data_IF_574211793029
#
_entry.id   IF_574211793029
#
_cell.length_a   1.000
_cell.length_b   1.000
_cell.length_c   1.000
_cell.angle_alpha   90.00
_cell.angle_beta   90.00
_cell.angle_gamma   90.00
#
_symmetry.space_group_name_H-M   'P 1'
#
loop_
_entity.id
_entity.type
_entity.pdbx_description
1 polymer ?
#
# COMPACT_ATOMS: atom_id res chain seq x y z
N UNK A 1 24.16 -0.08 1.53
CA UNK A 1 24.69 -1.40 2.84
C UNK A 1 23.29 -2.01 3.05
N UNK A 2 23.62 -2.93 3.85
CA UNK A 2 22.04 -3.87 4.29
C UNK A 2 22.21 -3.58 5.77
N UNK A 3 21.17 -3.17 6.21
CA UNK A 3 20.96 -2.44 7.79
C UNK A 3 20.30 -4.15 8.38
N UNK A 4 21.14 -4.01 9.56
CA UNK A 4 20.61 -5.47 10.03
C UNK A 4 19.69 -4.79 11.05
N UNK A 5 18.21 -5.03 10.97
CA UNK A 5 17.52 -4.64 11.73
C UNK A 5 17.20 -5.36 13.16
N UNK A 6 18.15 -6.57 13.24
CA UNK A 6 18.19 -7.31 14.50
C UNK A 6 18.88 -7.25 15.72
N UNK A 7 19.86 -5.80 15.04
CA UNK A 7 21.13 -5.36 15.94
C UNK A 7 21.25 -3.82 16.48
N UNK A 8 21.74 -3.26 17.38
CA UNK A 8 21.12 -1.72 18.00
C UNK A 8 20.14 -2.04 18.61
N UNK A 9 20.04 -0.44 19.00
CA UNK A 9 18.80 0.13 19.45
C UNK A 9 17.40 -0.44 18.56
N UNK A 10 16.73 -0.64 18.99
CA UNK A 10 15.28 -0.87 17.93
C UNK A 10 14.88 0.72 17.83
N UNK A 11 14.55 1.68 18.53
CA UNK A 11 13.86 2.90 18.23
C UNK A 11 15.08 3.97 17.20
N UNK A 12 16.30 3.82 17.56
CA UNK A 12 16.94 4.46 16.53
C UNK A 12 17.48 3.44 15.42
N UNK A 13 16.86 1.69 15.05
CA UNK A 13 17.01 1.31 13.75
C UNK A 13 15.97 1.41 13.27
N UNK A 14 15.27 1.58 13.93
CA UNK A 14 13.91 2.25 13.53
C UNK A 14 13.50 3.59 12.65
N UNK A 15 13.87 4.60 13.21
CA UNK A 15 14.20 5.44 12.97
C UNK A 15 14.65 6.01 11.70
N UNK A 16 16.39 5.50 11.91
CA UNK A 16 17.02 5.43 10.37
C UNK A 16 16.75 4.53 9.37
N UNK A 17 15.67 3.53 9.25
CA UNK A 17 14.66 2.81 8.40
C UNK A 17 13.61 3.43 7.79
N UNK A 18 12.71 4.34 9.11
CA UNK A 18 11.65 5.13 8.44
C UNK A 18 11.78 5.86 7.75
N UNK A 19 12.67 6.64 8.06
CA UNK A 19 12.89 8.08 7.75
C UNK A 19 13.02 8.50 6.00
N UNK A 20 14.13 7.50 5.01
CA UNK A 20 13.63 7.47 3.83
C UNK A 20 12.19 6.94 3.53
N UNK A 21 12.03 5.70 4.03
CA UNK A 21 10.27 5.36 3.71
C UNK A 21 9.28 6.46 3.33
N UNK A 22 9.58 7.27 4.77
CA UNK A 22 8.57 8.76 4.48
C UNK A 22 8.96 9.84 3.70
N UNK A 23 10.25 9.91 3.01
CA UNK A 23 10.62 10.69 2.44
C UNK A 23 10.13 10.21 0.93
N UNK A 24 9.95 9.05 0.83
CA UNK A 24 9.85 8.46 -0.51
C UNK A 24 8.00 8.50 -1.15
N UNK A 25 7.22 8.35 0.28
CA UNK A 25 5.63 9.02 -0.09
C UNK A 25 6.06 10.84 -0.60
N UNK A 26 6.47 11.35 0.31
CA UNK A 26 6.66 12.59 -0.35
C UNK A 26 7.11 12.99 -1.94
N UNK A 27 7.94 12.34 -2.33
CA UNK A 27 7.81 12.33 -3.86
C UNK A 27 6.75 11.61 -4.49
N UNK A 28 6.32 10.76 -3.66
CA UNK A 28 5.09 9.86 -4.34
C UNK A 28 3.77 10.92 -5.11
N UNK A 29 3.66 11.89 -3.41
CA UNK A 29 2.87 12.84 -3.75
C UNK A 29 2.94 13.55 -4.54
N UNK A 30 4.37 14.24 -4.84
CA UNK A 30 4.46 15.38 -5.51
C UNK A 30 4.41 14.83 -6.77
N UNK A 31 5.04 13.81 -7.34
CA UNK A 31 5.02 13.24 -8.44
C UNK A 31 3.07 13.16 -8.98
N UNK A 32 2.18 12.43 -8.33
CA UNK A 32 0.95 12.38 -8.19
C UNK A 32 0.13 13.75 -8.85
N UNK A 33 0.48 14.92 -7.97
CA UNK A 33 -0.17 16.12 -8.24
C UNK A 33 0.81 16.47 -9.20
N UNK A 34 2.06 16.65 -9.84
CA UNK A 34 2.56 16.90 -10.96
C UNK A 34 1.94 16.88 -12.23
N UNK A 35 1.83 15.38 -12.29
CA UNK A 35 1.00 14.83 -13.24
C UNK A 35 -0.41 15.00 -13.70
N UNK A 36 -1.01 15.43 -12.35
CA UNK A 36 -2.46 16.01 -12.90
C UNK A 36 -2.23 17.34 -12.92
N UNK A 37 -1.73 18.20 -12.60
CA UNK A 37 -0.90 19.51 -13.03
C UNK A 37 -0.71 19.60 -14.61
N UNK A 38 0.35 18.97 -15.09
CA UNK A 38 0.98 18.73 -16.61
C UNK A 38 -0.33 18.86 -17.44
N UNK A 39 -1.35 17.48 -17.03
CA UNK A 39 -2.34 17.14 -17.64
C UNK A 39 -3.80 18.19 -17.90
N UNK A 40 -3.59 18.85 -16.43
CA UNK A 40 -5.14 20.19 -16.29
C UNK A 40 -4.21 21.32 -17.22
N UNK A 41 -3.13 21.74 -17.03
CA UNK A 41 -2.46 23.36 -17.06
C UNK A 41 -2.53 22.94 -18.33
N UNK A 42 -1.78 21.71 -19.06
CA UNK A 42 -1.21 22.63 -20.55
C UNK A 42 -1.70 21.72 -21.76
N UNK A 43 -3.13 20.63 -20.97
CA UNK A 43 -3.44 20.20 -22.03
C UNK A 43 -5.41 20.17 -22.38
N UNK A 44 -5.63 20.19 -20.95
CA UNK A 44 -7.07 20.63 -20.55
C UNK A 44 -7.94 19.89 -19.46
N UNK A 45 -9.47 20.53 -18.90
CA UNK A 45 -9.52 19.99 -18.65
C UNK A 45 -10.46 18.55 -18.70
N UNK A 46 -10.63 17.86 -19.91
CA UNK A 46 -11.14 16.83 -20.49
C UNK A 46 -9.81 15.70 -20.22
N UNK A 47 -8.64 16.25 -20.41
CA UNK A 47 -7.41 15.26 -20.23
C UNK A 47 -7.33 14.99 -18.49
N UNK A 48 -7.46 15.70 -18.29
CA UNK A 48 -6.99 15.66 -16.75
C UNK A 48 -8.19 14.77 -15.56
N UNK A 49 -9.86 15.17 -16.41
CA UNK A 49 -10.55 13.75 -16.32
C UNK A 49 -10.22 12.69 -16.89
N UNK A 50 -9.63 12.62 -18.21
CA UNK A 50 -9.48 10.88 -18.39
C UNK A 50 -8.47 10.45 -17.73
N UNK A 51 -7.40 11.55 -17.34
CA UNK A 51 -6.64 10.49 -16.17
C UNK A 51 -6.88 10.43 -15.10
N UNK A 52 -7.37 10.67 -14.38
CA UNK A 52 -8.26 10.84 -13.25
C UNK A 52 -9.16 9.81 -12.96
N UNK A 53 -10.07 9.34 -14.17
CA UNK A 53 -10.88 8.34 -14.37
C UNK A 53 -10.20 7.04 -14.42
N UNK A 54 -9.18 6.77 -15.28
CA UNK A 54 -8.13 5.99 -15.56
C UNK A 54 -7.11 5.69 -14.17
N UNK A 55 -6.99 6.51 -13.20
CA UNK A 55 -6.54 6.06 -12.22
C UNK A 55 -7.21 5.20 -10.66
N UNK A 56 -8.45 5.34 -11.11
CA UNK A 56 -9.28 4.54 -9.94
C UNK A 56 -9.11 2.87 -10.56
N UNK A 57 -9.26 2.86 -11.58
CA UNK A 57 -8.83 1.45 -12.15
C UNK A 57 -7.32 0.86 -12.10
N UNK A 58 -6.64 1.69 -12.11
CA UNK A 58 -4.95 1.76 -12.30
C UNK A 58 -4.70 1.41 -10.27
N UNK A 59 -5.40 2.18 -9.47
CA UNK A 59 -5.20 1.37 -8.21
C UNK A 59 -5.71 -0.14 -7.56
N UNK A 60 -6.58 -0.48 -8.66
CA UNK A 60 -6.58 -1.77 -8.59
C UNK A 60 -5.45 -2.96 -8.62
N UNK A 61 -4.45 -2.53 -10.00
CA UNK A 61 -3.92 -3.25 -10.37
C UNK A 61 -2.55 -2.95 -9.21
N UNK A 62 -2.28 -1.99 -9.08
CA UNK A 62 -1.38 -1.31 -8.00
C UNK A 62 -1.61 -2.22 -6.69
N UNK A 63 -2.92 -2.58 -6.04
CA UNK A 63 -3.10 -3.52 -5.23
C UNK A 63 -2.50 -4.98 -5.70
N UNK A 64 -2.54 -5.47 -6.60
CA UNK A 64 -2.07 -6.92 -7.13
C UNK A 64 -0.35 -6.27 -7.10
N UNK A 65 0.38 -5.77 -7.01
CA UNK A 65 1.51 -4.92 -6.91
C UNK A 65 2.11 -5.13 -5.67
N UNK A 66 1.30 -4.19 -4.82
CA UNK A 66 1.26 -4.12 -3.63
C UNK A 66 1.45 -5.30 -3.00
N UNK A 67 0.41 -5.91 -3.01
CA UNK A 67 0.33 -7.15 -2.44
C UNK A 67 1.18 -8.50 -2.38
N UNK A 68 2.10 -8.17 -3.57
CA UNK A 68 3.59 -9.11 -4.00
C UNK A 68 4.57 -8.63 -3.32
N UNK A 69 4.91 -7.57 -3.53
CA UNK A 69 5.65 -6.49 -2.40
C UNK A 69 5.56 -7.17 -1.24
N UNK A 70 4.25 -7.01 -0.20
CA UNK A 70 4.71 -7.46 0.86
C UNK A 70 4.65 -8.70 1.08
N UNK A 71 4.42 -9.47 0.35
CA UNK A 71 4.10 -11.08 0.44
C UNK A 71 5.96 -11.67 0.80
N UNK A 72 6.68 -10.92 -0.74
CA UNK A 72 7.88 -11.14 -0.63
C UNK A 72 8.88 -10.52 0.87
N UNK A 73 8.53 -9.44 0.63
CA UNK A 73 9.29 -8.78 1.74
C UNK A 73 9.06 -9.20 2.97
N UNK A 74 7.88 -9.63 3.67
CA UNK A 74 7.78 -10.18 5.20
C UNK A 74 8.51 -11.33 5.29
N UNK A 75 8.00 -12.08 4.32
CA UNK A 75 8.53 -14.04 3.93
C UNK A 75 10.54 -13.96 3.64
N UNK A 76 10.69 -13.30 2.70
CA UNK A 76 12.11 -12.85 2.73
C UNK A 76 13.01 -12.14 4.10
N UNK A 77 12.09 -11.49 4.64
CA UNK A 77 12.71 -10.85 5.91
C UNK A 77 13.25 -11.78 6.71
N UNK A 78 12.05 -12.75 6.94
CA UNK A 78 11.80 -13.73 8.26
C UNK A 78 13.29 -14.64 7.85
N UNK A 79 13.75 -14.75 6.76
CA UNK A 79 14.70 -15.72 5.85
C UNK A 79 15.74 -15.18 5.93
N UNK A 80 16.15 -13.85 5.97
CA UNK A 80 17.40 -13.01 6.18
C UNK A 80 17.73 -13.52 7.84
N UNK A 81 16.47 -12.82 8.48
CA UNK A 81 16.67 -12.12 10.35
C UNK A 81 16.99 -13.58 10.41
N UNK A 82 16.76 -15.43 10.26
CA UNK A 82 17.22 -16.22 10.11
C UNK A 82 18.55 -16.72 9.81
N UNK A 83 18.96 -15.74 8.90
CA UNK A 83 20.71 -16.22 8.25
C UNK A 83 20.34 -17.40 7.53
N UNK A 84 18.66 -17.71 6.88
CA UNK A 84 18.70 -18.97 5.88
C UNK A 84 18.68 -18.30 4.62
N UNK A 85 19.94 -17.79 4.14
CA UNK A 85 19.96 -17.01 2.82
C UNK A 85 19.92 -18.17 1.55
N UNK A 86 19.75 -19.27 1.98
CA UNK A 86 18.70 -19.94 0.85
C UNK A 86 17.79 -20.01 0.25
N UNK A 87 17.21 -19.81 1.37
CA UNK A 87 15.72 -20.37 1.38
C UNK A 87 15.02 -18.48 1.28
N UNK A 88 15.98 -17.43 1.91
CA UNK A 88 15.65 -16.38 1.40
C UNK A 88 15.66 -16.21 -0.35
N UNK A 89 16.80 -16.09 -1.22
CA UNK A 89 16.81 -16.25 -2.48
C UNK A 89 15.85 -17.35 -2.73
N UNK A 90 15.26 -18.29 -2.46
CA UNK A 90 14.53 -19.14 -3.13
C UNK A 90 13.08 -18.34 -3.08
N UNK A 91 13.08 -17.99 -2.02
CA UNK A 91 11.72 -16.83 -2.31
C UNK A 91 11.80 -15.90 -2.92
N UNK A 92 12.65 -15.39 -3.06
CA UNK A 92 12.68 -14.09 -3.78
C UNK A 92 12.42 -14.42 -5.35
N UNK A 93 13.25 -15.58 -6.01
CA UNK A 93 12.76 -15.77 -7.45
C UNK A 93 12.02 -16.52 -7.58
N UNK A 94 11.25 -17.11 -6.64
CA UNK A 94 9.99 -17.90 -6.74
C UNK A 94 8.70 -16.78 -6.84
N UNK A 95 8.63 -15.40 -6.18
CA UNK A 95 7.58 -14.51 -5.93
C UNK A 95 8.30 -13.42 -7.67
N UNK A 96 9.55 -13.37 -8.05
CA UNK A 96 9.80 -12.96 -9.28
C UNK A 96 9.25 -13.36 -10.04
N UNK A 97 9.04 -14.72 -10.57
CA UNK A 97 8.04 -15.49 -11.10
C UNK A 97 6.88 -15.82 -11.10
N UNK A 98 6.27 -15.94 -9.72
CA UNK A 98 5.04 -15.82 -9.84
C UNK A 98 4.82 -14.07 -9.69
N UNK A 99 5.00 -13.58 -9.72
CA UNK A 99 4.53 -11.72 -10.24
C UNK A 99 4.42 -11.65 -11.54
N UNK A 100 5.26 -12.65 -12.07
CA UNK A 100 5.47 -12.36 -13.59
C UNK A 100 4.53 -12.74 -14.68
N UNK A 101 3.63 -14.27 -13.72
CA UNK A 101 2.86 -14.70 -14.50
C UNK A 101 1.58 -13.91 -14.03
N UNK A 102 0.99 -14.05 -12.75
CA UNK A 102 0.24 -12.97 -12.56
C UNK A 102 -0.18 -11.53 -13.15
N UNK A 103 0.62 -10.69 -13.42
CA UNK A 103 1.56 -9.59 -14.40
C UNK A 103 0.82 -9.97 -15.24
N UNK A 104 1.16 -11.05 -16.09
CA UNK A 104 0.63 -11.42 -17.78
C UNK A 104 -0.83 -11.42 -17.51
N UNK A 105 -1.17 -12.37 -16.69
CA UNK A 105 -2.25 -12.39 -16.61
C UNK A 105 -3.59 -11.38 -16.80
N UNK A 106 -2.69 -10.21 -15.79
CA UNK A 106 -3.45 -9.01 -15.25
C UNK A 106 -3.40 -8.08 -16.20
N UNK A 107 -2.00 -8.11 -17.06
CA UNK A 107 -2.29 -7.58 -18.41
C UNK A 107 -3.05 -7.51 -19.26
N UNK A 108 -2.78 -9.03 -19.62
CA UNK A 108 -4.07 -10.01 -20.69
C UNK A 108 -5.47 -9.06 -20.83
N UNK A 109 -5.77 -9.64 -19.69
CA UNK A 109 -7.53 -9.37 -18.79
C UNK A 109 -7.65 -7.96 -19.02
N UNK A 110 -6.70 -6.78 -18.28
CA UNK A 110 -7.03 -5.14 -18.09
C UNK A 110 -7.01 -4.61 -19.73
N UNK A 111 -6.09 -5.38 -20.52
CA UNK A 111 -6.22 -4.78 -21.90
C UNK A 111 -7.60 -5.03 -22.77
N UNK A 112 -8.14 -6.54 -22.50
CA UNK A 112 -8.75 -7.06 -23.09
C UNK A 112 -10.56 -6.47 -22.31
N UNK A 113 -10.56 -6.06 -20.68
CA UNK A 113 -11.44 -5.70 -20.66
C UNK A 113 -11.78 -3.92 -20.22
N UNK A 114 -10.14 -3.07 -21.19
CA UNK A 114 -10.00 -1.99 -20.52
C UNK A 114 -11.27 -0.74 -20.58
N UNK A 115 -12.21 -1.20 -21.70
CA UNK A 115 -13.35 -0.24 -22.31
C UNK A 115 -14.31 -1.13 -21.26
N UNK A 116 -15.05 -1.70 -20.46
CA UNK A 116 -15.35 -2.46 -19.81
C UNK A 116 -15.73 -1.71 -18.49
N UNK A 117 -14.38 -1.48 -17.91
CA UNK A 117 -13.55 -1.35 -16.53
C UNK A 117 -14.35 0.30 -16.85
N UNK A 118 -13.77 1.10 -17.50
CA UNK A 118 -14.50 2.31 -17.76
C UNK A 118 -15.53 2.72 -17.98
N UNK A 119 -16.33 1.85 -18.95
CA UNK A 119 -17.74 1.89 -18.42
C UNK A 119 -18.34 1.37 -17.09
N UNK A 120 -17.68 0.62 -16.59
CA UNK A 120 -18.35 -0.10 -14.70
C UNK A 120 -18.52 1.56 -14.30
N UNK A 121 -17.62 2.30 -14.65
CA UNK A 121 -17.25 3.41 -13.45
C UNK A 121 -17.96 4.48 -14.22
N UNK A 122 -19.01 4.68 -14.90
CA UNK A 122 -19.50 5.49 -16.01
C UNK A 122 -18.96 6.46 -16.71
N UNK A 123 -17.84 6.33 -16.75
CA UNK A 123 -16.80 7.30 -17.81
C UNK A 123 -17.81 8.17 -19.46
N UNK A 124 -17.89 9.30 -19.14
CA UNK A 124 -18.40 9.59 -20.01
C UNK A 124 -17.81 9.57 -21.48
N UNK A 125 -18.61 9.63 -22.39
CA UNK A 125 -17.99 9.54 -24.13
C UNK A 125 -17.45 10.42 -24.31
N UNK A 126 -17.10 11.63 -23.74
CA UNK A 126 -16.65 12.65 -24.32
C UNK A 126 -14.90 12.44 -24.14
N UNK A 127 -15.03 11.94 -23.05
CA UNK A 127 -13.45 11.72 -22.23
C UNK A 127 -13.09 10.06 -22.29
N UNK A 128 -13.89 8.82 -23.20
CA UNK A 128 -13.87 7.44 -22.76
C UNK A 128 -12.74 7.12 -23.93
N UNK A 129 -12.40 7.79 -24.95
CA UNK A 129 -11.07 7.24 -26.01
C UNK A 129 -9.93 7.45 -25.22
N UNK A 130 -9.80 8.75 -24.58
CA UNK A 130 -8.52 9.54 -24.00
C UNK A 130 -8.26 8.25 -22.80
N UNK A 131 -9.51 8.30 -21.91
CA UNK A 131 -9.38 7.10 -20.62
C UNK A 131 -8.76 5.95 -21.35
N UNK A 132 -9.61 5.35 -22.21
CA UNK A 132 -8.84 4.19 -22.65
C UNK A 132 -7.06 3.81 -23.26
N UNK A 133 -6.91 4.95 -24.09
CA UNK A 133 -5.94 4.85 -24.42
C UNK A 133 -4.48 5.08 -23.21
N UNK A 134 -4.85 5.90 -22.39
CA UNK A 134 -4.05 6.27 -20.95
C UNK A 134 -4.01 4.74 -20.15
N UNK A 135 -5.02 4.20 -20.13
CA UNK A 135 -5.23 2.67 -19.46
C UNK A 135 -4.76 1.76 -20.21
N UNK A 136 -4.89 2.20 -21.35
CA UNK A 136 -4.25 0.44 -22.19
C UNK A 136 -2.56 1.10 -21.91
N UNK A 137 -2.05 2.06 -22.04
CA UNK A 137 -0.70 2.57 -21.90
C UNK A 137 -0.21 2.26 -20.43
N UNK A 138 -1.28 2.69 -19.36
CA UNK A 138 -0.32 1.94 -18.73
C UNK A 138 -0.64 0.62 -18.15
N UNK A 139 -1.04 -0.31 -18.65
CA UNK A 139 -1.18 -1.91 -18.51
C UNK A 139 -0.06 -2.15 -18.95
N UNK A 140 -0.39 -1.83 -20.49
CA UNK A 140 1.02 -2.06 -20.73
C UNK A 140 2.42 -2.12 -19.98
N UNK A 141 2.32 -0.94 -18.87
CA UNK A 141 3.32 -0.65 -17.88
C UNK A 141 3.36 -1.12 -16.64
N UNK A 142 2.24 -2.11 -16.58
CA UNK A 142 2.23 -2.77 -15.15
C UNK A 142 3.55 -4.12 -14.94
N UNK A 143 3.96 -4.58 -16.13
CA UNK A 143 5.33 -4.79 -15.32
C UNK A 143 6.59 -4.54 -14.90
N UNK A 144 6.26 -3.02 -15.15
CA UNK A 144 7.58 -2.65 -14.43
C UNK A 144 6.80 -1.91 -13.51
N UNK A 145 5.37 -1.81 -12.46
CA UNK A 145 4.59 -1.37 -11.62
C UNK A 145 5.26 -3.18 -10.79
N UNK A 146 4.98 -3.78 -10.94
CA UNK A 146 4.82 -5.18 -10.38
C UNK A 146 6.61 -5.24 -10.15
N UNK A 147 7.76 -5.31 -11.06
CA UNK A 147 8.90 -6.06 -10.79
C UNK A 147 9.52 -4.71 -9.68
N UNK A 148 8.76 -3.31 -9.94
CA UNK A 148 9.72 -2.48 -9.08
C UNK A 148 9.31 -2.58 -7.61
N UNK A 149 7.82 -2.87 -7.42
CA UNK A 149 7.44 -2.98 -6.12
C UNK A 149 7.93 -4.14 -5.49
N UNK A 150 8.20 -5.55 -5.97
CA UNK A 150 9.03 -6.43 -5.77
C UNK A 150 10.39 -6.33 -5.00
N UNK A 151 10.56 -5.40 -6.51
CA UNK A 151 12.26 -4.92 -5.49
C UNK A 151 11.99 -3.92 -4.84
N UNK A 152 11.48 -3.26 -4.62
CA UNK A 152 11.20 -2.11 -2.70
C UNK A 152 11.05 -3.01 -1.95
N UNK A 153 10.13 -3.94 -2.18
CA UNK A 153 9.74 -5.06 -0.77
C UNK A 153 11.34 -5.73 -0.82
N UNK A 154 12.17 -6.66 -1.28
CA UNK A 154 13.31 -6.99 -1.66
C UNK A 154 13.98 -6.10 -0.77
N UNK A 155 14.49 -5.04 -1.36
CA UNK A 155 15.37 -4.02 -0.50
C UNK A 155 14.95 -4.02 0.88
N UNK A 156 13.13 -3.95 1.57
CA UNK A 156 13.08 -3.36 2.43
C UNK A 156 13.47 -4.91 3.31
N UNK A 157 13.47 -5.52 2.79
CA UNK A 157 13.41 -7.42 3.56
C UNK A 157 15.03 -7.71 3.70
N UNK A 158 15.83 -6.65 3.16
CA UNK A 158 17.16 -6.79 3.62
C UNK A 158 17.68 -5.03 4.48
N UNK A 159 16.79 -5.09 4.62
CA UNK A 159 16.94 -3.55 5.86
C UNK A 159 17.45 -2.50 4.92
N UNK A 160 17.21 -2.12 3.81
CA UNK A 160 17.58 -0.83 2.98
C UNK A 160 16.58 -0.19 2.74
N UNK A 161 16.05 0.65 3.30
CA UNK A 161 14.81 1.82 2.25
C UNK A 161 15.73 2.54 1.66
N UNK A 162 17.13 3.06 1.66
CA UNK A 162 17.77 4.31 1.05
C UNK A 162 17.81 3.98 -0.03
N UNK A 163 17.91 3.01 -0.82
CA UNK A 163 18.05 2.42 -2.41
C UNK A 163 16.97 2.76 -2.92
N UNK A 164 15.28 2.07 -2.66
CA UNK A 164 14.41 2.44 -2.76
C UNK A 164 14.11 4.15 -3.00
N UNK A 165 14.65 4.59 -1.86
CA UNK A 165 14.24 6.22 -1.69
C UNK A 165 14.73 7.08 -3.01
N UNK A 166 15.84 6.88 -2.98
CA UNK A 166 17.02 7.51 -4.37
C UNK A 166 16.02 6.95 -5.76
N UNK A 167 15.70 5.85 -5.81
CA UNK A 167 14.98 5.04 -7.62
C UNK A 167 13.90 6.25 -7.04
N UNK A 168 12.92 5.86 -6.22
CA UNK A 168 11.41 6.65 -6.50
C UNK A 168 11.92 8.16 -6.78
N UNK A 169 12.87 8.75 -5.67
CA UNK A 169 13.24 10.38 -5.90
C UNK A 169 13.63 10.95 -7.20
N UNK A 170 14.62 9.76 -8.10
CA UNK A 170 14.90 10.39 -8.92
C UNK A 170 13.80 9.67 -10.38
N UNK A 171 13.28 9.28 -9.94
CA UNK A 171 11.90 8.40 -11.26
C UNK A 171 11.11 9.56 -11.24
N UNK A 172 10.63 9.91 -9.83
CA UNK A 172 9.32 11.11 -9.75
C UNK A 172 10.40 12.33 -10.35
N UNK A 173 11.42 12.92 -10.24
CA UNK A 173 11.74 14.05 -10.77
C UNK A 173 11.88 14.42 -12.29
N UNK A 174 12.26 13.11 -13.06
CA UNK A 174 12.73 12.69 -14.28
C UNK A 174 10.99 12.19 -14.77
N UNK A 175 10.32 12.42 -13.95
CA UNK A 175 8.60 11.84 -14.39
C UNK A 175 8.33 13.15 -15.11
N UNK A 176 8.39 14.05 -14.23
CA UNK A 176 7.90 15.77 -14.59
C UNK A 176 8.72 16.29 -15.39
N UNK A 177 9.84 15.63 -15.17
CA UNK A 177 10.35 16.78 -16.41
C UNK A 177 9.96 16.27 -18.06
N UNK A 178 10.12 15.00 -17.97
CA UNK A 178 9.55 14.27 -19.01
C UNK A 178 8.06 14.33 -19.67
N UNK A 179 7.28 14.60 -18.73
CA UNK A 179 5.66 14.96 -19.07
C UNK A 179 5.56 16.46 -19.37
N UNK A 180 6.48 17.53 -18.72
CA UNK A 180 6.26 18.69 -19.49
C UNK A 180 7.06 18.60 -20.98
N UNK A 181 7.99 18.19 -20.96
CA UNK A 181 8.98 17.85 -22.69
C UNK A 181 8.05 17.05 -23.32
N UNK A 182 6.86 16.53 -23.42
CA UNK A 182 5.84 15.45 -24.07
C UNK A 182 5.30 16.43 -24.58
N UNK A 183 4.14 17.24 -23.56
CA UNK A 183 3.31 17.78 -23.73
C UNK A 183 3.86 18.70 -24.21
N UNK A 184 5.05 19.77 -23.74
CA UNK A 184 5.02 20.81 -24.26
C UNK A 184 5.98 21.32 -25.22
N UNK A 185 6.63 20.00 -25.55
CA UNK A 185 8.08 20.03 -26.89
C UNK A 185 7.28 19.32 -27.99
N UNK A 186 6.55 18.49 -27.72
CA UNK A 186 6.41 17.56 -28.70
C UNK A 186 4.94 17.09 -28.77
N UNK A 187 4.01 18.36 -28.36
CA UNK A 187 2.84 18.57 -28.33
C UNK A 187 1.89 17.39 -28.16
N UNK A 188 2.40 16.17 -27.32
CA UNK A 188 1.63 15.45 -27.26
C UNK A 188 0.58 15.15 -26.34
N UNK A 189 -0.90 14.38 -26.17
CA UNK A 189 -1.98 15.22 -25.05
C UNK A 189 -1.43 14.28 -24.23
N UNK A 190 -2.87 13.09 -23.18
CA UNK A 190 -2.51 12.55 -22.49
C UNK A 190 -2.11 11.11 -22.72
N UNK A 191 -1.20 11.01 -23.96
CA UNK A 191 -0.94 9.82 -24.51
C UNK A 191 0.69 10.14 -23.73
N UNK A 192 0.94 11.71 -23.93
CA UNK A 192 2.42 11.80 -23.69
C UNK A 192 2.45 12.18 -21.90
N UNK A 193 1.75 12.31 -21.23
CA UNK A 193 1.36 11.69 -19.50
C UNK A 193 1.69 10.07 -19.43
N UNK A 194 1.20 9.34 -20.23
CA UNK A 194 0.91 8.19 -20.23
C UNK A 194 2.16 7.29 -20.32
N UNK A 195 2.73 7.98 -21.91
CA UNK A 195 4.27 7.23 -22.02
C UNK A 195 5.19 7.52 -21.15
N UNK A 196 5.35 9.33 -20.92
CA UNK A 196 6.06 9.53 -19.80
C UNK A 196 6.62 8.62 -18.22
N UNK A 197 5.28 8.58 -18.08
CA UNK A 197 5.27 7.45 -16.70
C UNK A 197 4.87 5.98 -17.03
N UNK A 198 5.01 5.57 -18.19
CA UNK A 198 5.77 4.67 -18.61
C UNK A 198 7.47 4.04 -18.92
N UNK A 199 7.71 5.32 -19.30
CA UNK A 199 9.79 5.52 -19.77
C UNK A 199 10.14 5.29 -18.18
N UNK A 200 9.46 6.31 -17.56
CA UNK A 200 10.08 6.47 -16.50
C UNK A 200 10.31 5.42 -14.84
N UNK A 201 8.78 4.70 -15.31
CA UNK A 201 8.99 2.96 -14.46
C UNK A 201 9.17 2.65 -14.77
N UNK A 202 9.74 2.51 -16.28
CA UNK A 202 10.61 1.35 -17.11
C UNK A 202 12.01 1.17 -16.42
N UNK A 203 12.80 2.55 -16.44
CA UNK A 203 14.02 2.89 -16.42
C UNK A 203 14.53 2.21 -15.32
N UNK A 204 13.42 2.81 -14.00
CA UNK A 204 12.88 2.78 -12.46
C UNK A 204 13.71 1.20 -11.94
N UNK A 205 12.45 0.16 -12.27
CA UNK A 205 12.34 -0.92 -12.48
C UNK A 205 13.74 -1.62 -13.45
N UNK A 206 14.22 -1.68 -14.01
CA UNK A 206 15.20 -1.75 -14.85
C UNK A 206 16.32 -1.77 -14.10
N UNK A 207 16.49 -0.69 -13.63
CA UNK A 207 17.91 0.16 -13.00
C UNK A 207 17.50 -0.99 -11.03
N UNK A 208 16.55 -0.92 -10.48
CA UNK A 208 15.57 -1.43 -9.53
C UNK A 208 16.77 -3.08 -9.60
N UNK A 209 16.15 -3.81 -10.27
CA UNK A 209 16.04 -4.96 -10.84
C UNK A 209 17.63 -5.31 -10.94
N UNK A 210 18.01 -4.60 -11.73
CA UNK A 210 19.36 -4.65 -11.66
C UNK A 210 20.72 -4.49 -10.44
N UNK A 211 20.14 -3.59 -10.18
CA UNK A 211 20.48 -3.41 -8.41
C UNK A 211 20.43 -4.60 -7.11
N UNK A 212 19.03 -5.06 -7.27
CA UNK A 212 18.42 -6.44 -6.91
C UNK A 212 19.54 -7.55 -6.88
N UNK A 213 19.86 -7.91 -8.47
CA UNK A 213 20.31 -8.59 -8.67
C UNK A 213 21.73 -8.88 -8.72
N UNK A 214 22.04 -8.03 -8.53
CA UNK A 214 24.04 -7.15 -8.11
C UNK A 214 24.07 -7.38 -6.58
N UNK A 215 23.11 -7.48 -5.89
CA UNK A 215 22.69 -8.01 -4.38
C UNK A 215 23.14 -9.22 -3.92
N UNK A 216 22.04 -9.64 -4.77
CA UNK A 216 21.89 -11.53 -4.77
C UNK A 216 23.10 -11.83 -4.65
N UNK A 217 23.86 -11.55 -5.63
CA UNK A 217 25.05 -12.30 -6.37
C UNK A 217 26.22 -11.93 -5.33
N UNK A 218 25.98 -10.84 -4.54
CA UNK A 218 27.15 -10.60 -3.65
C UNK A 218 26.93 -11.56 -2.06
N UNK A 219 25.96 -12.35 -2.01
CA UNK A 219 25.39 -12.93 -0.79
C UNK A 219 25.86 -14.48 -1.45
N UNK A 220 27.13 -14.96 -0.63
CA UNK A 220 27.56 -16.16 -0.75
C UNK A 220 26.70 -17.09 0.03
N UNK A 221 26.13 -18.41 -0.59
CA UNK A 221 25.62 -19.39 0.02
C UNK A 221 27.00 -20.47 0.53
N UNK A 222 26.81 -20.97 1.37
CA UNK A 222 27.96 -22.52 1.65
C UNK A 222 28.07 -23.27 0.86
N UNK A 223 29.58 -23.60 0.09
CA UNK A 223 30.17 -24.30 -0.57
C UNK A 223 28.96 -25.47 -0.65
N UNK A 224 28.71 -25.99 -2.04
CA UNK A 224 28.09 -26.76 -2.43
C UNK A 224 26.34 -26.96 -2.76
N UNK A 225 25.65 -25.34 -1.99
CA UNK A 225 24.60 -25.12 -1.70
C UNK A 225 24.29 -24.21 -2.90
N UNK A 226 23.09 -24.54 -3.66
CA UNK A 226 22.56 -23.73 -4.75
C UNK A 226 20.93 -23.50 -4.15
N UNK A 227 20.59 -22.09 -4.64
CA UNK A 227 19.45 -21.64 -4.36
C UNK A 227 18.22 -22.44 -5.47
N UNK A 228 17.53 -22.91 -4.82
CA UNK A 228 16.57 -23.37 -6.45
C UNK A 228 15.87 -21.82 -6.65
N UNK A 229 15.43 -22.06 -8.00
CA UNK A 229 14.65 -21.11 -9.09
C UNK A 229 13.13 -20.88 -8.39
N UNK A 230 13.01 -21.72 -7.92
CA UNK A 230 11.22 -22.28 -7.51
C UNK A 230 10.97 -22.99 -6.47
N UNK A 231 10.15 -22.60 -5.71
CA UNK A 231 9.44 -23.62 -5.00
C UNK A 231 7.80 -23.18 -4.36
N UNK A 232 7.03 -24.07 -4.93
CA UNK A 232 5.85 -23.95 -4.30
C UNK A 232 5.53 -23.56 -3.09
N UNK A 233 6.19 -24.73 -2.16
CA UNK A 233 6.08 -24.62 -0.67
C UNK A 233 6.47 -22.38 -0.30
N UNK A 234 7.17 -22.14 -0.90
CA UNK A 234 7.57 -20.65 -0.66
C UNK A 234 6.83 -19.95 -0.92
N UNK A 235 6.44 -20.26 -2.24
CA UNK A 235 4.90 -19.61 -2.70
C UNK A 235 4.00 -19.53 -2.02
N UNK A 236 3.70 -20.76 -1.57
CA UNK A 236 2.34 -20.61 -0.64
C UNK A 236 2.24 -19.84 0.62
N UNK A 237 3.80 -19.59 1.11
CA UNK A 237 4.18 -19.06 2.20
C UNK A 237 4.13 -17.41 1.82
N UNK A 238 4.46 -17.15 1.07
CA UNK A 238 4.01 -15.50 0.14
C UNK A 238 2.37 -15.47 -0.13
N UNK A 239 1.93 -16.40 -0.28
CA UNK A 239 0.42 -16.03 -0.53
C UNK A 239 -0.39 -16.24 0.53
N UNK A 240 -0.21 -16.64 1.50
CA UNK A 240 -0.64 -16.54 2.68
C UNK A 240 -0.11 -14.79 3.29
N UNK A 241 0.16 -14.09 2.97
CA UNK A 241 0.87 -12.78 3.39
C UNK A 241 -0.05 -12.07 1.75
N UNK A 242 0.69 -12.41 1.37
CA UNK A 242 0.20 -11.77 -0.43
C UNK A 242 -1.70 -11.24 -0.72
N UNK A 243 -1.66 -12.54 -0.70
CA UNK A 243 -3.64 -12.37 -0.63
C UNK A 243 -3.98 -11.56 0.11
N UNK A 244 -4.03 -11.58 1.39
CA UNK A 244 -5.02 -11.28 2.42
C UNK A 244 -4.47 -9.41 2.28
N UNK A 245 -3.11 -9.16 2.20
CA UNK A 245 -2.82 -8.07 1.73
C UNK A 245 -3.41 -7.04 0.33
N UNK A 246 -4.07 -8.20 -0.74
CA UNK A 246 -4.12 -7.19 -2.05
C UNK A 246 -5.72 -7.32 -1.86
N UNK A 247 -6.48 -8.40 -1.16
CA UNK A 247 -7.94 -8.22 -0.30
C UNK A 247 -7.81 -7.06 0.47
N UNK A 248 -7.25 -6.52 1.37
CA UNK A 248 -7.58 -4.98 1.99
C UNK A 248 -6.95 -4.00 1.04
N UNK A 249 -6.83 -4.13 0.18
CA UNK A 249 -5.98 -2.80 -0.44
C UNK A 249 -7.48 -2.60 -1.58
N UNK A 250 -7.32 -3.67 -1.92
CA UNK A 250 -8.91 -3.56 -2.69
C UNK A 250 -10.14 -3.25 -2.11
N UNK A 251 -10.47 -3.95 -0.98
CA UNK A 251 -11.80 -3.49 -0.13
C UNK A 251 -11.37 -2.66 0.23
N UNK A 252 -10.52 -1.39 0.76
CA UNK A 252 -10.51 0.07 1.14
C UNK A 252 -10.62 1.06 0.25
N UNK A 253 -10.25 0.15 -0.89
CA UNK A 253 -11.12 1.34 -2.53
C UNK A 253 -12.55 1.09 -2.87
N UNK A 254 -12.82 -0.68 -2.70
CA UNK A 254 -14.42 -0.46 -2.43
C UNK A 254 -15.37 0.60 -1.64
N UNK A 255 -14.65 0.78 -0.11
CA UNK A 255 -15.46 0.97 1.05
C UNK A 255 -15.05 2.74 0.74
N UNK A 256 -13.85 3.47 0.26
CA UNK A 256 -13.99 4.76 0.01
C UNK A 256 -14.83 5.11 -1.71
N UNK A 257 -15.35 4.07 -2.49
CA UNK A 257 -16.31 4.20 -3.94
C UNK A 257 -17.63 4.41 -2.56
N UNK A 258 -17.88 3.62 -2.03
CA UNK A 258 -19.09 3.52 -1.13
C UNK A 258 -19.65 4.72 -0.38
N UNK A 259 -18.71 5.36 0.34
CA UNK A 259 -18.56 6.38 1.09
C UNK A 259 -18.74 7.81 0.34
N UNK A 260 -17.93 7.32 -0.84
CA UNK A 260 -18.00 8.84 -1.70
C UNK A 260 -19.56 8.76 -2.42
N UNK A 261 -19.85 7.74 -2.33
CA UNK A 261 -21.86 8.06 -3.24
C UNK A 261 -22.41 7.96 -2.24
N UNK A 262 -22.03 8.38 -0.96
CA UNK A 262 -23.03 8.25 0.12
C UNK A 262 -22.40 10.33 0.12
N UNK A 263 -21.58 10.55 -0.18
CA UNK A 263 -20.77 11.86 -0.01
C UNK A 263 -21.65 12.45 -0.86
N UNK A 264 -21.55 12.07 -2.08
CA UNK A 264 -22.28 12.75 -3.48
C UNK A 264 -23.74 13.19 -3.35
N UNK A 265 -24.01 12.58 -2.47
CA UNK A 265 -25.95 12.96 -2.43
C UNK A 265 -25.75 14.13 -1.28
N UNK A 266 -24.89 14.54 -0.59
CA UNK A 266 -25.21 15.88 0.03
C UNK A 266 -24.78 17.36 -1.10
N UNK A 267 -24.59 16.83 -2.36
CA UNK A 267 -24.32 17.90 -2.89
C UNK A 267 -22.65 18.52 -3.09
N UNK A 268 -23.21 19.39 -4.21
CA UNK A 268 -21.69 19.72 -4.66
C UNK A 268 -20.15 20.37 -3.55
N UNK A 269 -21.23 21.37 -2.93
CA UNK A 269 -20.10 22.08 -1.70
C UNK A 269 -19.52 20.93 -0.70
N UNK A 270 -20.81 20.09 -0.45
CA UNK A 270 -20.26 18.90 0.59
C UNK A 270 -19.20 17.99 -0.03
N UNK A 271 -18.57 17.60 -0.91
CA UNK A 271 -18.16 17.25 -2.13
C UNK A 271 -16.77 17.92 -2.11
N UNK A 272 -16.77 19.41 -2.65
CA UNK A 272 -15.48 19.92 -2.40
C UNK A 272 -14.74 20.18 -1.50
N UNK A 273 -15.49 20.33 -0.40
CA UNK A 273 -14.78 20.29 1.22
C UNK A 273 -14.34 19.02 1.53
N UNK A 274 -15.10 17.82 1.10
CA UNK A 274 -14.36 16.88 1.65
C UNK A 274 -13.73 16.03 0.33
N UNK A 275 -13.31 16.44 -0.82
CA UNK A 275 -12.41 16.20 -1.66
C UNK A 275 -11.51 16.90 -1.49
N UNK A 276 -10.80 18.13 -0.95
CA UNK A 276 -10.08 18.51 -0.41
C UNK A 276 -9.06 17.97 0.65
N UNK A 277 -10.39 17.86 2.07
CA UNK A 277 -9.61 17.27 3.00
C UNK A 277 -9.31 15.89 3.05
N UNK A 278 -9.80 15.08 2.36
CA UNK A 278 -9.50 13.59 2.36
C UNK A 278 -8.42 13.66 1.39
N UNK A 279 -7.51 14.21 0.17
CA UNK A 279 -6.21 14.30 0.75
C UNK A 279 -5.07 14.48 1.47
N UNK A 280 -5.58 15.57 2.06
CA UNK A 280 -4.57 15.74 3.37
C UNK A 280 -4.65 14.33 4.59
N UNK A 281 -5.81 14.31 4.43
CA UNK A 281 -5.92 12.73 5.65
C UNK A 281 -5.23 11.63 4.52
N UNK A 282 -5.53 11.65 3.36
CA UNK A 282 -4.94 10.13 2.46
C UNK A 282 -2.90 10.71 2.76
N UNK A 283 -2.65 11.48 2.59
CA UNK A 283 -1.45 11.94 3.01
C UNK A 283 -0.88 11.63 4.24
N UNK A 284 -1.10 11.41 5.42
CA UNK A 284 -1.00 11.78 6.83
C UNK A 284 -1.44 9.40 6.59
N UNK A 285 -2.46 9.44 6.30
CA UNK A 285 -2.60 7.58 6.04
C UNK A 285 -1.70 7.11 5.21
N UNK A 286 -1.36 7.47 4.53
CA UNK A 286 -0.56 6.71 3.49
C UNK A 286 1.28 6.16 3.70
N UNK A 287 1.34 7.78 4.93
CA UNK A 287 2.18 7.92 5.63
C UNK A 287 2.47 6.86 6.31
N UNK A 288 1.40 6.98 7.49
CA UNK A 288 1.10 5.91 8.63
C UNK A 288 1.67 4.40 7.85
N UNK A 289 0.61 3.95 6.68
CA UNK A 289 1.10 3.06 6.26
C UNK A 289 2.18 2.55 5.64
N UNK A 290 2.99 3.49 5.18
CA UNK A 290 4.46 3.18 4.83
C UNK A 290 4.99 2.98 6.28
N UNK A 291 4.97 3.55 7.25
CA UNK A 291 5.74 3.49 8.38
C UNK A 291 5.08 2.03 8.95
N UNK A 292 4.17 1.43 8.68
CA UNK A 292 3.82 -0.13 9.24
C UNK A 292 4.66 -1.04 8.72
N UNK A 293 4.51 -0.87 7.41
CA UNK A 293 5.63 -1.92 6.33
C UNK A 293 7.16 -1.88 6.97
N UNK A 294 7.32 -0.36 7.45
CA UNK A 294 8.73 -0.71 7.99
C UNK A 294 8.67 -1.68 9.38
N UNK A 295 7.83 -1.47 9.97
CA UNK A 295 7.75 -2.53 11.49
C UNK A 295 7.23 -3.36 11.25
N UNK A 296 6.75 -3.95 10.04
CA UNK A 296 6.45 -5.38 9.44
C UNK A 296 7.88 -5.93 9.30
N UNK A 297 8.75 -5.43 8.33
CA UNK A 297 10.15 -5.86 8.24
C UNK A 297 10.70 -6.29 9.42
N UNK A 298 10.66 -4.81 10.08
CA UNK A 298 11.45 -5.22 11.88
C UNK A 298 11.38 -5.86 12.10
N UNK A 299 9.44 -6.56 12.29
CA UNK A 299 9.37 -7.60 13.29
C UNK A 299 9.36 -8.91 12.28
N UNK A 300 9.65 -8.84 11.04
CA UNK A 300 9.53 -10.38 10.15
C UNK A 300 11.41 -10.34 10.57
N UNK A 301 12.01 -9.72 10.35
CA UNK A 301 13.91 -9.85 10.44
C UNK A 301 14.04 -10.29 12.04
N UNK A 302 13.14 -9.75 13.26
CA UNK A 302 13.29 -10.18 14.27
C UNK A 302 12.67 -11.38 14.64
N UNK A 303 11.92 -11.54 14.06
CA UNK A 303 11.18 -12.99 14.75
C UNK A 303 11.92 -14.43 13.88
N UNK A 304 12.97 -13.99 12.71
CA UNK A 304 13.04 -14.90 12.03
C UNK A 304 14.94 -15.28 13.00
N UNK A 305 15.16 -13.67 13.54
CA UNK A 305 16.30 -14.30 14.12
C UNK A 305 15.95 -14.42 15.72
N UNK A 306 14.66 -15.13 16.29
CA UNK A 306 14.51 -15.36 17.38
C UNK A 306 14.36 -14.42 19.01
N UNK A 307 14.43 -13.31 17.96
CA UNK A 307 14.78 -11.89 19.35
C UNK A 307 12.92 -11.31 19.91
N UNK A 308 12.09 -12.39 20.46
CA UNK A 308 10.94 -11.85 20.65
C UNK A 308 10.92 -10.20 21.20
N UNK A 309 11.56 -10.53 22.26
CA UNK A 309 11.98 -8.84 23.17
C UNK A 309 12.36 -7.77 21.94
N UNK A 310 12.75 -7.88 20.94
CA UNK A 310 13.10 -6.95 20.37
C UNK A 310 12.00 -6.30 19.43
N UNK A 311 10.91 -7.54 19.48
CA UNK A 311 9.16 -7.00 18.49
C UNK A 311 9.00 -6.02 19.53
N UNK A 312 8.82 -6.65 20.85
CA UNK A 312 8.12 -5.63 22.16
C UNK A 312 8.56 -4.55 22.08
N UNK A 313 10.13 -4.71 22.40
CA UNK A 313 10.86 -3.08 22.39
C UNK A 313 10.10 -2.12 20.86
N UNK A 314 10.31 -3.09 19.69
CA UNK A 314 9.83 -2.00 18.64
C UNK A 314 8.86 -1.83 18.45
N UNK A 315 7.79 -2.64 18.91
CA UNK A 315 6.44 -2.01 19.02
C UNK A 315 6.42 -0.64 19.99
N UNK A 316 6.97 -0.61 20.94
CA UNK A 316 7.26 0.52 21.65
C UNK A 316 7.78 1.70 20.83
N UNK A 317 8.98 1.69 20.07
CA UNK A 317 9.71 2.47 19.51
C UNK A 317 8.62 2.43 18.21
N UNK A 318 7.96 2.04 17.85
CA UNK A 318 6.97 1.86 16.29
C UNK A 318 6.09 3.46 16.87
N UNK A 319 5.26 3.32 17.81
CA UNK A 319 4.33 3.59 18.51
C UNK A 319 5.14 5.44 18.47
N UNK A 320 5.77 5.33 19.34
CA UNK A 320 6.16 6.85 19.69
C UNK A 320 6.91 7.45 18.34
N UNK A 321 7.35 6.73 17.32
CA UNK A 321 7.87 6.87 15.83
C UNK A 321 6.43 7.82 15.40
N UNK A 322 5.74 7.02 15.12
CA UNK A 322 4.17 7.16 14.96
C UNK A 322 3.55 8.45 15.42
N UNK A 323 2.97 8.60 16.53
CA UNK A 323 3.21 9.47 17.65
C UNK A 323 3.39 11.01 17.31
N UNK A 324 4.87 10.83 17.20
CA UNK A 324 5.97 11.60 16.68
C UNK A 324 5.27 12.35 15.54
N UNK A 325 5.11 11.77 14.50
CA UNK A 325 4.29 12.16 13.13
C UNK A 325 2.83 12.70 13.51
N UNK A 326 1.97 11.68 14.36
CA UNK A 326 0.53 12.26 14.35
C UNK A 326 0.44 13.15 14.70
N UNK A 327 0.96 13.77 15.84
CA UNK A 327 0.77 14.98 17.22
C UNK A 327 0.75 16.06 16.24
N UNK A 328 1.96 16.53 15.95
CA UNK A 328 2.20 17.96 15.22
C UNK A 328 1.34 18.01 14.05
N UNK A 329 0.42 17.13 13.35
CA UNK A 329 -0.06 16.79 11.79
C UNK A 329 -1.47 17.12 13.09
N UNK A 330 -1.81 16.63 13.58
CA UNK A 330 -3.57 16.68 14.27
C UNK A 330 -3.50 18.14 14.60
N UNK A 331 -2.30 18.68 15.21
CA UNK A 331 -2.15 20.12 15.29
C UNK A 331 -2.38 21.29 14.44
N UNK A 332 -1.37 20.59 13.45
CA UNK A 332 -1.52 21.62 12.30
C UNK A 332 -3.20 21.58 11.50
N UNK A 333 -3.57 20.24 11.15
CA UNK A 333 -5.20 20.50 10.86
C UNK A 333 -5.87 21.14 12.09
N UNK A 334 -5.83 20.85 13.03
CA UNK A 334 -6.88 21.44 13.80
C UNK A 334 -6.88 22.98 13.78
N UNK A 335 -5.82 23.43 14.00
CA UNK A 335 -5.42 25.37 13.91
C UNK A 335 -5.48 26.30 12.56
N UNK A 336 -4.80 25.26 11.28
CA UNK A 336 -4.62 25.14 10.31
C UNK A 336 -5.65 24.81 9.26
N UNK A 337 -6.60 24.50 9.84
CA UNK A 337 -7.32 23.31 8.84
C UNK A 337 -7.84 24.25 7.66
N UNK A 338 -8.48 25.38 8.03
CA UNK A 338 -8.78 26.64 6.92
C UNK A 338 -7.88 27.22 5.68
N UNK A 339 -6.76 27.15 6.67
CA UNK A 339 -5.67 27.57 4.77
C UNK A 339 -5.42 26.63 4.42
N UNK A 340 -4.98 25.18 5.12
CA UNK A 340 -4.77 24.23 4.32
C UNK A 340 -6.24 23.25 3.53
N UNK A 341 -7.31 23.45 3.76
CA UNK A 341 -8.31 23.51 2.74
C UNK A 341 -8.50 24.82 1.39
N UNK A 342 -8.16 25.39 1.59
CA UNK A 342 -8.27 26.56 0.43
C UNK A 342 -7.05 26.36 -0.60
N UNK A 343 -5.87 25.06 -0.41
CA UNK A 343 -4.42 24.81 -0.72
C UNK A 343 -5.22 24.00 -2.48
N UNK A 344 -6.53 23.40 -1.57
CA UNK A 344 -6.90 22.87 -2.58
C UNK A 344 -8.19 23.11 -3.24
N UNK A 345 -8.83 24.26 -3.42
CA UNK A 345 -10.25 24.40 -3.20
C UNK A 345 -9.74 25.98 -3.68
N UNK A 346 -9.77 26.59 -4.82
CA UNK A 346 -10.33 27.75 -5.02
C UNK A 346 -11.53 28.66 -5.25
N UNK A 347 -11.47 29.31 -4.33
CA UNK A 347 -12.90 30.76 -3.47
C UNK A 347 -13.59 29.36 -3.38
N UNK A 348 -13.27 29.09 -2.16
CA UNK A 348 -14.18 27.74 -1.96
C UNK A 348 -15.88 28.51 -1.76
N UNK A 349 -17.16 27.99 -1.18
CA UNK A 349 -17.91 28.51 -0.77
C UNK A 349 -17.75 28.23 0.49
N UNK A 350 -18.64 29.01 1.65
CA UNK A 350 -18.36 29.29 2.92
C UNK A 350 -19.13 27.77 3.41
N UNK A 351 -19.83 26.79 2.98
CA UNK A 351 -20.22 25.59 3.16
C UNK A 351 -18.90 24.84 2.87
N UNK A 352 -18.50 24.69 1.62
CA UNK A 352 -17.52 23.66 1.21
C UNK A 352 -16.01 24.20 2.27
N UNK A 353 -15.81 25.18 2.60
CA UNK A 353 -14.57 25.45 3.78
C UNK A 353 -15.49 25.10 5.33
N UNK A 354 -16.51 25.36 5.73
CA UNK A 354 -16.87 24.65 6.86
C UNK A 354 -16.93 23.20 6.65
N UNK A 355 -17.02 22.59 5.84
CA UNK A 355 -17.31 20.91 5.42
C UNK A 355 -16.20 20.16 5.42
N UNK A 356 -14.73 20.95 5.04
CA UNK A 356 -13.67 20.41 4.65
C UNK A 356 -12.73 20.74 6.55
N UNK A 357 -13.23 21.87 7.06
CA UNK A 357 -12.37 22.09 8.18
C UNK A 357 -13.07 21.31 9.24
N UNK A 358 -14.36 21.01 8.98
CA UNK A 358 -15.24 19.80 10.10
C UNK A 358 -14.76 18.60 9.90
N UNK A 359 -14.75 18.19 8.91
CA UNK A 359 -14.31 16.89 8.65
C UNK A 359 -12.47 16.92 9.67
N UNK A 360 -11.77 17.76 9.06
CA UNK A 360 -10.29 17.45 9.89
C UNK A 360 -9.97 17.77 11.32
N UNK A 361 -11.40 18.67 11.60
CA UNK A 361 -11.43 18.31 13.51
C UNK A 361 -11.84 17.48 13.86
N UNK A 362 -13.13 16.85 13.24
CA UNK A 362 -13.47 15.40 14.05
C UNK A 362 -12.06 14.07 13.32
N UNK A 363 -11.95 14.17 12.19
CA UNK A 363 -10.76 12.77 12.33
C UNK A 363 -9.53 12.97 12.92
N UNK A 364 -8.84 14.33 12.44
CA UNK A 364 -7.41 14.86 13.44
C UNK A 364 -7.14 13.96 14.49
N UNK A 365 -7.82 14.15 15.47
CA UNK A 365 -8.02 13.82 16.67
C UNK A 365 -7.30 12.43 17.27
N UNK A 366 -7.97 11.47 15.98
CA UNK A 366 -7.49 10.29 16.31
C UNK A 366 -6.49 9.65 15.16
N UNK A 367 -5.80 10.49 14.24
CA UNK A 367 -4.72 9.70 13.59
C UNK A 367 -3.62 8.99 14.85
N UNK A 368 -4.09 9.38 16.06
CA UNK A 368 -2.90 8.79 17.58
C UNK A 368 -3.41 7.32 17.36
N UNK A 369 -4.91 7.62 17.23
CA UNK A 369 -5.46 5.89 17.47
C UNK A 369 -5.35 4.77 16.66
N UNK A 370 -5.74 5.41 15.11
CA UNK A 370 -5.52 4.72 13.81
C UNK A 370 -4.09 3.97 13.70
N UNK A 371 -2.58 5.16 13.97
CA UNK A 371 -1.42 5.03 13.93
C UNK A 371 -0.89 3.76 14.93
N UNK A 372 -1.64 3.74 15.94
CA UNK A 372 -1.43 2.93 17.16
C UNK A 372 -1.86 1.27 16.41
N UNK A 373 -2.89 1.06 15.92
CA UNK A 373 -3.30 0.37 15.00
C UNK A 373 -2.82 -0.11 13.65
N UNK A 374 -2.29 0.99 12.92
CA UNK A 374 -1.20 0.28 12.19
C UNK A 374 0.03 -0.24 12.51
N UNK A 375 0.63 0.13 13.31
CA UNK A 375 2.39 -0.08 14.31
C UNK A 375 1.40 -1.49 14.72
N UNK A 376 0.52 -1.65 14.97
CA UNK A 376 0.20 -3.00 15.56
C UNK A 376 -0.06 -4.24 14.53
N UNK A 377 -0.97 -3.98 13.60
CA UNK A 377 -0.69 -4.73 12.12
C UNK A 377 0.13 -4.65 11.40
N UNK A 378 1.31 -3.55 11.74
CA UNK A 378 2.16 -4.27 11.57
C UNK A 378 3.21 -5.05 11.65
N UNK A 379 3.42 -5.40 13.07
CA UNK A 379 3.68 -6.68 14.08
C UNK A 379 2.93 -7.88 13.64
N UNK A 380 1.61 -7.81 13.62
CA UNK A 380 0.81 -9.08 13.24
C UNK A 380 1.36 -9.74 11.59
N UNK A 381 1.17 -8.71 10.89
CA UNK A 381 1.48 -9.07 9.38
C UNK A 381 3.10 -9.17 9.22
N UNK A 382 4.48 -8.98 10.06
CA UNK A 382 5.55 -9.30 9.84
C UNK A 382 5.77 -10.26 10.42
N UNK A 383 4.91 -10.75 11.28
CA UNK A 383 4.52 -12.26 11.92
C UNK A 383 3.98 -13.37 11.43
N UNK A 384 3.50 -12.89 10.35
CA UNK A 384 2.54 -14.30 9.46
C UNK A 384 1.58 -14.15 9.99
N UNK A 385 0.83 -13.56 10.94
CA UNK A 385 -0.27 -13.45 11.63
C UNK A 385 -1.70 -12.87 10.78
N UNK A 386 -1.57 -13.33 9.73
CA UNK A 386 -2.75 -12.88 8.78
C UNK A 386 -4.08 -12.66 8.70
N UNK A 387 -4.32 -14.01 9.75
CA UNK A 387 -6.11 -13.89 9.97
C UNK A 387 -6.65 -13.17 11.09
N UNK A 388 -6.15 -12.52 12.67
CA UNK A 388 -6.12 -11.50 13.49
C UNK A 388 -6.11 -10.48 12.13
N UNK A 389 -5.13 -9.83 11.66
CA UNK A 389 -4.80 -8.45 10.96
C UNK A 389 -5.86 -8.59 9.67
N UNK A 390 -6.45 -9.69 9.04
CA UNK A 390 -7.90 -9.24 8.43
C UNK A 390 -9.03 -8.85 9.16
N UNK A 391 -9.44 -9.75 10.24
CA UNK A 391 -10.57 -9.66 10.92
C UNK A 391 -10.07 -8.13 11.80
N UNK A 392 -8.87 -7.35 12.16
CA UNK A 392 -9.22 -5.90 12.58
C UNK A 392 -9.67 -5.15 11.63
N UNK A 393 -8.99 -5.43 9.97
CA UNK A 393 -9.16 -4.43 9.08
C UNK A 393 -10.47 -4.39 8.66
N UNK A 394 -11.45 -5.72 8.18
CA UNK A 394 -12.67 -6.17 7.71
C UNK A 394 -13.65 -5.05 8.91
N UNK A 395 -13.40 -5.49 10.11
CA UNK A 395 -14.06 -4.54 10.89
C UNK A 395 -14.11 -3.43 10.97
N UNK A 396 -13.04 -2.83 10.70
CA UNK A 396 -12.85 -1.40 10.75
C UNK A 396 -13.62 -0.70 9.46
N UNK A 397 -13.43 -1.16 7.75
CA UNK A 397 -14.00 -0.82 7.00
C UNK A 397 -15.45 -1.55 7.20
N UNK A 398 -15.61 -2.33 7.00
CA UNK A 398 -17.57 -2.59 7.01
C UNK A 398 -18.31 -2.03 8.51
N UNK A 399 -17.49 -1.77 9.52
CA UNK A 399 -18.19 -0.51 10.77
C UNK A 399 -18.32 0.30 10.06
N UNK A 400 -17.27 1.15 9.45
CA UNK A 400 -17.05 2.85 9.11
C UNK A 400 -18.11 2.34 7.86
N UNK A 401 -18.52 2.25 6.84
CA UNK A 401 -19.22 2.08 5.81
C UNK A 401 -20.95 2.15 6.18
N UNK A 402 -21.08 1.13 7.29
CA UNK A 402 -22.48 1.06 8.07
C UNK A 402 -22.91 2.19 8.74
N UNK A 403 -21.87 2.70 9.04
CA UNK A 403 -22.18 3.64 9.98
C UNK A 403 -22.28 4.81 9.76
N UNK A 404 -21.28 5.30 8.42
CA UNK A 404 -21.49 6.39 7.57
C UNK A 404 -22.68 6.28 7.39
N UNK A 405 -23.44 5.15 6.73
CA UNK A 405 -24.85 5.04 6.07
C UNK A 405 -26.29 5.34 7.26
N UNK A 406 -25.93 4.51 8.37
CA UNK A 406 -26.33 4.91 9.26
C UNK A 406 -27.00 6.15 9.97
N UNK A 407 -25.50 6.62 10.54
CA UNK A 407 -25.45 7.66 11.29
C UNK A 407 -25.93 9.20 9.91
N UNK A 408 -25.23 9.21 8.56
CA UNK A 408 -25.67 9.99 8.26
C UNK A 408 -27.45 10.53 7.85
N UNK A 409 -28.08 9.49 8.36
CA UNK A 409 -29.38 9.43 8.15
C UNK A 409 -29.96 10.91 9.44
N UNK A 410 -29.22 10.93 10.69
CA UNK A 410 -29.28 11.17 11.70
C UNK A 410 -28.38 12.68 11.67
N UNK A 411 -27.87 12.42 11.16
CA UNK A 411 -26.18 13.94 11.48
C UNK A 411 -25.87 14.24 10.06
N UNK A 412 -26.39 14.00 8.89
CA UNK A 412 -26.13 14.13 7.75
C UNK A 412 -24.70 14.06 7.20
N UNK A 413 -23.75 15.09 6.77
CA UNK A 413 -22.47 14.53 6.32
C UNK A 413 -21.81 14.49 7.66
N UNK A 414 -21.93 15.12 8.69
CA UNK A 414 -21.46 14.83 10.17
C UNK A 414 -21.18 13.49 10.38
N UNK A 415 -22.53 12.70 10.48
CA UNK A 415 -23.00 11.45 10.61
C UNK A 415 -21.73 10.57 9.87
N UNK A 416 -21.23 10.62 8.47
CA UNK A 416 -19.71 10.27 7.87
C UNK A 416 -18.53 10.59 8.64
N UNK A 417 -18.04 11.61 8.83
CA UNK A 417 -17.36 12.17 9.31
C UNK A 417 -16.76 11.36 10.52
N UNK A 418 -17.76 11.13 11.43
CA UNK A 418 -17.94 10.24 12.85
C UNK A 418 -17.82 8.71 12.48
N UNK A 419 -18.25 8.16 11.64
CA UNK A 419 -18.28 7.28 11.08
C UNK A 419 -16.06 6.72 10.95
N UNK A 420 -15.18 7.30 10.70
CA UNK A 420 -14.25 7.15 10.60
C UNK A 420 -13.46 6.95 12.18
N UNK A 421 -13.36 7.75 12.86
CA UNK A 421 -13.00 7.66 14.80
C UNK A 421 -13.65 6.30 15.02
N UNK A 422 -15.49 5.74 15.02
CA UNK A 422 -15.74 4.80 15.82
C UNK A 422 -15.01 3.81 15.46
N UNK A 423 -15.08 3.30 13.39
CA UNK A 423 -14.64 2.57 13.13
C UNK A 423 -12.82 1.77 13.64
N UNK A 424 -11.75 3.29 13.22
CA UNK A 424 -10.36 3.36 13.77
C UNK A 424 -10.11 2.84 15.36
N UNK A 425 -11.57 3.41 16.12
CA UNK A 425 -11.53 2.96 17.46
C UNK A 425 -11.51 1.57 18.18
N UNK A 426 -12.54 0.92 17.15
CA UNK A 426 -12.67 -0.10 17.42
C UNK A 426 -11.59 -1.49 16.55
N UNK A 427 -11.33 -0.80 15.47
CA UNK A 427 -10.39 -1.51 15.38
C UNK A 427 -8.81 -1.86 15.42
N UNK A 428 -8.78 -0.62 16.31
CA UNK A 428 -7.20 -0.25 17.37
C UNK A 428 -7.41 -1.50 18.20
N UNK A 429 -8.51 -1.33 19.07
CA UNK A 429 -9.06 -1.88 19.95
C UNK A 429 -8.11 -3.78 19.74
N UNK A 430 -8.90 -4.25 19.01
CA UNK A 430 -8.99 -5.19 18.27
C UNK A 430 -7.78 -5.67 17.89
N UNK A 431 -6.72 -5.02 16.74
CA UNK A 431 -5.67 -5.11 16.91
C UNK A 431 -4.50 -5.13 18.06
N UNK A 432 -4.56 -4.54 18.85
CA UNK A 432 -3.91 -4.46 20.17
C UNK A 432 -4.43 -5.81 21.25
N UNK A 433 -5.73 -6.15 20.86
CA UNK A 433 -5.63 -7.15 21.84
C UNK A 433 -5.46 -8.36 20.76
N UNK A 434 -5.65 -8.92 19.73
CA UNK A 434 -4.48 -9.54 18.96
C UNK A 434 -3.04 -9.67 19.01
N UNK A 435 -2.33 -7.81 19.17
CA UNK A 435 -1.17 -8.07 19.33
C UNK A 435 -0.45 -8.78 20.59
N UNK A 436 -1.65 -8.46 21.79
CA UNK A 436 -1.15 -8.88 23.32
C UNK A 436 -1.37 -10.70 23.35
N UNK A 437 -2.42 -11.38 22.47
CA UNK A 437 -2.66 -12.45 22.75
C UNK A 437 -2.11 -12.90 21.36
N UNK A 438 -1.09 -12.85 20.45
CA UNK A 438 -0.34 -12.77 19.91
C UNK A 438 1.28 -14.03 19.98
N UNK A 439 1.29 -15.58 19.99
CA UNK A 439 2.12 -16.07 20.45
C UNK A 439 3.09 -15.52 19.21
N UNK A 440 4.63 -14.51 19.67
CA UNK A 440 5.64 -13.73 18.84
C UNK A 440 6.42 -15.00 19.07
N UNK A 441 6.15 -16.39 19.07
CA UNK A 441 7.31 -17.29 18.92
C UNK A 441 7.47 -17.67 17.29
N UNK A 442 8.72 -17.89 16.77
CA UNK A 442 8.90 -18.30 15.77
C UNK A 442 8.52 -19.65 15.31
N UNK A 443 7.59 -20.21 14.59
CA UNK A 443 7.31 -21.49 14.32
C UNK A 443 8.90 -22.07 13.30
N UNK A 444 9.33 -23.30 14.41
CA UNK A 444 9.81 -24.34 13.95
C UNK A 444 10.13 -24.50 12.83
N UNK A 445 11.24 -24.75 12.70
CA UNK A 445 10.50 -25.65 10.92
C UNK A 445 10.15 -26.83 10.87
N UNK A 446 10.14 -27.43 12.03
CA UNK A 446 9.09 -28.98 12.43
C UNK A 446 7.95 -28.43 12.86
N UNK A 447 7.56 -27.38 13.52
CA UNK A 447 5.86 -26.84 13.89
C UNK A 447 5.55 -26.28 12.28
N UNK A 448 6.32 -25.79 11.49
CA UNK A 448 5.67 -25.66 10.25
C UNK A 448 5.62 -26.20 9.34
N UNK A 449 6.40 -28.18 9.50
CA UNK A 449 5.96 -29.42 8.67
C UNK A 449 4.78 -29.57 9.28
N UNK A 450 4.45 -29.74 10.37
CA UNK A 450 3.23 -30.41 11.66
C UNK A 450 1.87 -29.59 11.49
N UNK A 451 2.13 -28.29 11.19
CA UNK A 451 0.92 -27.69 11.06
C UNK A 451 0.71 -27.46 9.60
N UNK A 452 1.24 -27.63 8.36
CA UNK A 452 1.13 -28.00 6.66
C UNK A 452 0.37 -29.21 6.71
N UNK A 453 0.76 -30.15 7.20
CA UNK A 453 0.16 -31.64 7.02
C UNK A 453 -1.01 -31.93 7.81
N UNK A 454 -1.11 -31.04 9.09
CA UNK A 454 -2.50 -30.83 9.53
C UNK A 454 -3.59 -30.45 8.76
N UNK A 455 -3.27 -29.51 8.21
CA UNK A 455 -4.12 -28.23 7.45
C UNK A 455 -4.34 -29.08 5.98
N UNK A 456 -3.35 -30.00 5.79
CA UNK A 456 -3.27 -30.68 4.24
C UNK A 456 -4.38 -31.74 4.62
N UNK A 457 -4.33 -32.57 5.47
CA UNK A 457 -5.30 -33.72 6.23
C UNK A 457 -6.78 -32.91 6.24
N UNK A 458 -6.70 -32.33 6.67
CA UNK A 458 -7.79 -31.24 7.07
C UNK A 458 -8.71 -31.16 5.61
N UNK A 459 -7.90 -30.52 4.93
CA UNK A 459 -8.46 -30.09 3.22
C UNK A 459 -8.85 -31.52 2.48
N UNK A 460 -8.09 -32.63 2.96
CA UNK A 460 -8.20 -33.90 2.13
C UNK A 460 -9.44 -35.03 2.67
N UNK A 461 -9.81 -34.69 3.79
CA UNK A 461 -10.54 -35.48 4.42
C UNK A 461 -11.95 -34.66 4.21
N UNK A 462 -11.56 -32.94 4.27
CA UNK A 462 -13.14 -32.13 3.72
C UNK A 462 -13.21 -32.61 2.17
N UNK A 463 -13.01 -32.91 1.22
CA UNK A 463 -12.83 -32.98 -0.08
C UNK A 463 -13.56 -34.41 -0.19
N UNK A 464 -12.85 -35.31 0.57
CA UNK A 464 -13.24 -37.14 0.27
C UNK A 464 -14.79 -36.91 1.46
N UNK A 465 -14.60 -36.23 1.99
CA UNK A 465 -16.68 -35.98 2.75
C UNK A 465 -17.76 -35.73 1.64
N UNK A 466 -16.83 -34.23 1.54
CA UNK A 466 -17.77 -33.97 0.10
C UNK A 466 -18.32 -34.29 -1.36
N UNK A 467 -17.29 -35.48 -1.44
CA UNK A 467 -17.44 -36.61 -2.51
C UNK A 467 -18.00 -37.51 -1.85
N UNK A 468 -18.74 -38.02 -0.10
CA UNK A 468 -19.20 -39.18 -0.20
C UNK A 468 -20.61 -38.55 0.09
N UNK A 469 -20.93 -37.38 0.12
CA UNK A 469 -22.45 -36.85 0.51
C UNK A 469 -23.18 -36.46 -1.26
N UNK A 470 -22.55 -36.64 -2.58
CA UNK A 470 -22.97 -36.82 -4.16
C UNK A 470 -22.93 -38.30 -4.35
#
# INVERSE_FOLDING_TARGET
MNQDLTTGKPSRVLWKFSLPLFGSIIFQQLYNIADSFVAGKFIGENALAAVGNSYEITLIFIAFAFGCNIGCSVVAAQFFGAKDLRSMKTTIYTTLIASAGLCAVLMLVGLLLSRQLLGLINTPDEIMKDSQLYLNIYICGLPFVFFYNVATGIFSALGDSKTPFFFLMASSLSNIAVDILFVTAFGMGVDGVAWATFLCQGVSCVLALAFVFRRLAKIHLPEGQRAPVFSGRLLGRVARVAIPSILQQSFVSVGNIVLQSIINSFGTAVMAGYSASVKLNNLVITSLVTLGNGISNFTAQNLGAQKPDRIRSGFRAGLYLVWALCVPLTVLYFFAGAPLVKIFVDNPTQKALATGVQFLHIVAPFYVIVASKIVADGVLRGAGKMGPFMVSTFTDLLLRVALAFVLSRTFEETGIWLSWPIGWTVATVLSLLFYRFARLKPETPAEAIALETETAVEAEDAAEGEYAEL
#
